data_IF_771139544138
#
_entry.id   IF_771139544138
#
_cell.length_a   1.000
_cell.length_b   1.000
_cell.length_c   1.000
_cell.angle_alpha   90.00
_cell.angle_beta   90.00
_cell.angle_gamma   90.00
#
_symmetry.space_group_name_H-M   'P 1'
#
loop_
_entity.id
_entity.type
_entity.pdbx_description
1 polymer ?
#
# COMPACT_ATOMS: atom_id res chain seq x y z
N UNK A 1 -7.73 -25.18 -7.03
CA UNK A 1 -7.78 -24.04 -5.89
C UNK A 1 -8.83 -22.75 -5.64
N UNK A 2 -9.18 -22.95 -4.76
CA UNK A 2 -10.50 -21.89 -4.45
C UNK A 2 -10.47 -19.99 -5.23
N UNK A 3 -11.72 -20.47 -6.16
CA UNK A 3 -11.49 -18.60 -6.87
C UNK A 3 -11.09 -17.72 -5.64
N UNK A 4 -10.21 -17.33 -5.63
CA UNK A 4 -10.04 -15.56 -4.39
C UNK A 4 -11.00 -14.79 -5.14
N UNK A 5 -11.99 -14.16 -4.99
CA UNK A 5 -12.78 -13.52 -5.45
C UNK A 5 -11.61 -11.84 -5.58
N UNK A 6 -11.10 -11.45 -4.65
CA UNK A 6 -9.88 -10.39 -4.65
C UNK A 6 -8.32 -10.69 -4.66
N UNK A 7 -8.40 -10.26 -6.30
CA UNK A 7 -7.16 -10.32 -7.21
C UNK A 7 -5.75 -9.26 -6.84
N UNK A 8 -6.32 -8.60 -6.57
CA UNK A 8 -5.39 -7.31 -6.20
C UNK A 8 -5.74 -6.01 -4.70
N UNK A 9 -5.06 -6.13 -4.04
CA UNK A 9 -5.27 -5.25 -2.80
C UNK A 9 -4.41 -4.52 -2.63
N UNK A 10 -4.81 -2.95 -2.34
CA UNK A 10 -4.38 -2.12 -1.94
C UNK A 10 -4.24 -1.78 -0.51
N UNK A 11 -3.23 -1.40 -0.03
CA UNK A 11 -3.24 -1.15 1.40
C UNK A 11 -3.09 0.45 2.08
N UNK A 12 -4.02 0.94 2.07
CA UNK A 12 -4.45 2.67 2.28
C UNK A 12 -3.82 2.95 4.29
N UNK A 13 -2.74 2.52 3.97
CA UNK A 13 -1.22 2.28 5.38
C UNK A 13 -0.11 2.77 4.99
N UNK A 14 0.41 2.95 5.77
CA UNK A 14 2.29 2.63 5.94
C UNK A 14 2.92 1.54 7.33
N UNK A 15 4.03 1.38 7.16
CA UNK A 15 4.58 1.10 8.62
C UNK A 15 4.61 -0.43 8.71
N UNK A 16 4.38 -1.24 9.90
CA UNK A 16 4.28 -2.72 9.70
C UNK A 16 3.24 -3.11 9.87
N UNK A 17 2.16 -2.83 10.12
CA UNK A 17 0.65 -2.78 9.52
C UNK A 17 0.34 -3.11 8.28
N UNK A 18 1.09 -2.11 7.47
CA UNK A 18 1.11 -2.42 5.80
C UNK A 18 2.17 -3.95 5.51
N UNK A 19 3.05 -3.83 5.58
CA UNK A 19 3.88 -5.19 5.86
C UNK A 19 2.96 -6.40 6.77
N UNK A 20 2.57 -6.44 7.27
CA UNK A 20 1.63 -7.60 7.91
C UNK A 20 0.29 -7.73 7.10
N UNK A 21 -0.37 -7.01 6.49
CA UNK A 21 -1.40 -7.49 5.37
C UNK A 21 -0.78 -7.50 4.34
N UNK A 22 -0.22 -7.22 3.55
CA UNK A 22 0.99 -7.71 2.46
C UNK A 22 1.26 -9.31 2.43
N UNK A 23 1.64 -9.31 3.50
CA UNK A 23 2.09 -11.48 3.96
C UNK A 23 1.07 -12.00 3.92
N UNK A 24 -0.40 -11.47 4.60
CA UNK A 24 -1.36 -12.30 4.79
C UNK A 24 -2.16 -12.21 3.52
N UNK A 25 -2.37 -11.30 2.39
CA UNK A 25 -2.22 -11.21 0.83
C UNK A 25 -1.70 -12.14 0.10
N UNK A 26 -0.12 -12.64 0.11
CA UNK A 26 0.60 -13.02 -0.45
C UNK A 26 0.75 -14.58 -0.37
N UNK A 27 0.19 -15.48 1.61
CA UNK A 27 -0.45 -15.89 1.57
C UNK A 27 -1.49 -16.63 0.71
N UNK A 28 -1.90 -15.95 0.52
CA UNK A 28 -3.83 -16.30 -0.58
C UNK A 28 -3.31 -16.18 -1.82
N UNK A 29 -2.06 -15.56 -2.54
CA UNK A 29 -1.65 -15.34 -3.89
C UNK A 29 -2.48 -14.26 -4.14
N UNK A 30 -2.90 -13.12 -3.49
CA UNK A 30 -3.57 -11.72 -3.67
C UNK A 30 -1.94 -10.34 -3.87
N UNK A 31 -2.43 -10.07 -5.02
CA UNK A 31 -1.45 -8.87 -5.56
C UNK A 31 -1.29 -8.02 -4.46
N UNK A 32 -0.43 -7.26 -4.51
CA UNK A 32 0.19 -5.91 -3.14
C UNK A 32 0.21 -4.81 -3.78
N UNK A 33 -0.47 -3.99 -3.44
CA UNK A 33 -0.24 -2.85 -4.18
C UNK A 33 0.17 -1.49 -3.11
N UNK A 34 1.09 -0.81 -2.18
CA UNK A 34 1.67 0.00 -1.36
C UNK A 34 1.30 1.28 -1.70
N UNK A 35 1.10 2.70 -1.17
CA UNK A 35 0.62 3.76 -0.94
C UNK A 35 1.92 4.53 -0.28
N UNK A 36 2.94 5.69 -0.20
CA UNK A 36 3.73 6.13 0.73
C UNK A 36 3.82 7.32 0.05
N UNK A 37 4.31 7.96 1.32
CA UNK A 37 4.33 9.74 1.31
C UNK A 37 5.81 10.02 0.63
N UNK A 38 6.35 10.94 0.43
CA UNK A 38 7.75 11.47 -0.28
C UNK A 38 8.76 11.30 0.94
N UNK A 39 8.37 11.22 2.16
CA UNK A 39 8.91 11.28 3.08
C UNK A 39 9.24 9.59 3.39
N UNK A 40 8.35 8.91 3.75
CA UNK A 40 8.45 7.62 3.39
C UNK A 40 8.79 6.89 2.49
N UNK A 41 9.81 7.22 1.33
CA UNK A 41 10.51 6.41 -0.25
C UNK A 41 11.09 5.57 -0.02
N UNK A 42 11.82 5.43 1.53
CA UNK A 42 12.60 4.67 1.84
C UNK A 42 12.12 3.67 2.88
N UNK A 43 10.76 3.48 3.06
CA UNK A 43 10.11 3.00 4.16
C UNK A 43 9.99 1.27 3.59
N UNK A 44 10.06 0.60 5.00
CA UNK A 44 10.10 -0.84 4.27
C UNK A 44 9.35 -1.50 3.56
N UNK A 45 8.18 -0.69 4.19
CA UNK A 45 6.61 -1.35 3.67
C UNK A 45 6.63 -1.61 1.73
N UNK A 46 7.44 0.01 1.68
CA UNK A 46 6.89 0.12 -0.16
C UNK A 46 7.69 -0.90 -0.41
N UNK A 47 8.89 -1.51 0.08
CA UNK A 47 9.73 -2.73 -0.84
C UNK A 47 8.92 -4.33 -0.31
N UNK A 48 8.17 -3.82 0.38
CA UNK A 48 7.12 -5.19 0.93
C UNK A 48 5.89 -5.88 0.06
N UNK A 49 5.67 -4.80 -0.78
CA UNK A 49 4.81 -4.79 -1.88
C UNK A 49 4.90 -5.16 -3.48
N UNK A 50 4.08 -5.71 -4.14
CA UNK A 50 4.77 -5.89 -5.91
C UNK A 50 4.65 -4.44 -5.99
N UNK A 51 3.49 -3.74 -6.21
CA UNK A 51 3.38 -2.39 -6.76
C UNK A 51 3.50 -1.00 -5.52
N UNK A 52 4.31 -0.15 -5.89
CA UNK A 52 3.91 1.06 -5.07
C UNK A 52 3.89 1.84 -5.91
N UNK A 53 3.36 3.29 -5.20
CA UNK A 53 2.93 4.43 -5.56
C UNK A 53 3.24 5.95 -4.43
N UNK A 54 3.34 6.49 -5.19
CA UNK A 54 3.66 8.57 -4.11
C UNK A 54 2.01 8.42 -4.24
N UNK A 55 1.59 8.40 -3.06
CA UNK A 55 0.33 9.92 -3.10
C UNK A 55 0.68 10.87 -2.10
N UNK A 56 -0.32 11.67 -2.34
CA UNK A 56 -0.11 13.23 -1.76
C UNK A 56 0.75 14.34 -1.78
N UNK A 57 1.24 14.06 -3.34
CA UNK A 57 2.04 14.36 -3.81
C UNK A 57 2.19 16.34 -3.59
N UNK A 58 3.11 16.95 -3.00
CA UNK A 58 3.25 17.73 -2.39
C UNK A 58 2.46 18.35 -1.64
N UNK A 59 1.88 17.50 -0.52
CA UNK A 59 1.29 17.26 0.68
C UNK A 59 1.72 16.96 2.03
N UNK A 60 2.10 17.29 3.48
CA UNK A 60 2.59 16.81 4.46
C UNK A 60 2.60 14.98 4.46
N UNK A 61 3.41 14.78 5.58
CA UNK A 61 3.55 12.91 5.29
C UNK A 61 2.82 12.64 5.73
N UNK A 62 1.83 13.16 6.54
CA UNK A 62 0.45 12.54 7.10
C UNK A 62 -0.71 12.88 6.70
N UNK A 63 -0.43 13.95 5.72
CA UNK A 63 -2.17 15.05 4.90
C UNK A 63 -1.72 13.90 4.02
N UNK A 64 -0.49 12.93 3.27
CA UNK A 64 -0.34 12.29 2.08
C UNK A 64 -1.45 11.07 2.35
N UNK A 65 -1.52 9.99 3.70
CA UNK A 65 -1.79 9.30 3.61
C UNK A 65 -3.30 9.86 3.87
N UNK A 66 -3.67 10.80 4.10
CA UNK A 66 -5.02 11.09 4.40
C UNK A 66 -6.13 12.05 3.05
N UNK A 67 -5.45 11.44 1.99
CA UNK A 67 -5.40 11.98 0.47
C UNK A 67 -6.78 10.95 -0.07
N UNK A 68 -8.16 11.22 0.20
CA UNK A 68 -8.76 10.17 -0.46
C UNK A 68 -8.84 10.01 -1.79
N UNK A 69 -8.56 11.14 -2.53
CA UNK A 69 -8.61 10.91 -4.12
C UNK A 69 -7.73 10.58 -4.84
N UNK A 70 -6.66 10.82 -4.18
CA UNK A 70 -5.42 10.25 -5.00
C UNK A 70 -5.12 8.71 -4.38
N UNK A 71 -5.51 8.47 -3.27
CA UNK A 71 -5.78 6.82 -3.03
C UNK A 71 -7.13 6.01 -3.53
N UNK A 72 -7.83 6.71 -4.36
CA UNK A 72 -8.84 6.25 -5.08
C UNK A 72 -8.47 6.09 -6.49
N UNK A 73 -7.37 7.19 -6.99
CA UNK A 73 -7.01 7.29 -8.36
C UNK A 73 -6.35 6.30 -9.13
#
# INVERSE_FOLDING_TARGET
>A
MASVAIRRLLVANRGEIAIRVFRSAAELGIGTVAIYSREDRFSLHRMKADESYLVGAGKGPIEAYLDIEDIVR
#
